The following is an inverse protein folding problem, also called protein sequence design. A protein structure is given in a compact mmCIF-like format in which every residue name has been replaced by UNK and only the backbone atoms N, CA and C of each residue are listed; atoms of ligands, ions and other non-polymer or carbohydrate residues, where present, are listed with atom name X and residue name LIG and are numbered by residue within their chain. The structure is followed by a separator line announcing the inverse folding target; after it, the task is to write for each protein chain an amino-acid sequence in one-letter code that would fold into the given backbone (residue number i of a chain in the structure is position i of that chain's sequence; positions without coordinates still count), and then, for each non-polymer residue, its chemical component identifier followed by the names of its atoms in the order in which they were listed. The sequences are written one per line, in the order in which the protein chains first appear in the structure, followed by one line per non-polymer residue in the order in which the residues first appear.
data_IF_004759084392
#
_entry.id   IF_004759084392
#
_cell.length_a   1.000
_cell.length_b   1.000
_cell.length_c   1.000
_cell.angle_alpha   90.00
_cell.angle_beta   90.00
_cell.angle_gamma   90.00
#
_symmetry.space_group_name_H-M   'P 1'
#
loop_
_entity.id
_entity.type
_entity.pdbx_description
1 polymer ?
#
# COMPACT_ATOMS: atom_id res chain seq x y z
N UNK A 1 59.97 -17.99 33.74
CA UNK A 1 58.67 -17.34 33.82
C UNK A 1 58.29 -18.79 32.47
N UNK A 2 57.74 -19.75 33.03
CA UNK A 2 57.62 -20.85 32.17
C UNK A 2 56.47 -20.81 31.34
N UNK A 3 56.87 -21.38 29.93
CA UNK A 3 55.80 -21.21 28.58
C UNK A 3 54.97 -21.97 28.44
N UNK A 4 55.41 -23.29 29.50
CA UNK A 4 54.29 -24.03 29.38
C UNK A 4 52.75 -24.14 29.84
N UNK A 5 52.85 -22.88 30.86
CA UNK A 5 51.90 -22.45 31.86
C UNK A 5 50.71 -21.92 30.70
N UNK A 6 51.76 -21.00 29.50
CA UNK A 6 50.66 -20.12 28.63
C UNK A 6 49.88 -21.38 27.58
N UNK A 7 50.81 -22.49 27.53
CA UNK A 7 50.12 -23.04 26.37
C UNK A 7 48.49 -24.41 26.87
N UNK A 8 48.40 -24.38 28.17
CA UNK A 8 47.36 -25.49 28.60
C UNK A 8 46.24 -24.87 28.34
N UNK A 9 46.04 -23.71 28.40
CA UNK A 9 44.64 -23.11 28.57
C UNK A 9 43.93 -23.21 26.89
N UNK A 10 44.70 -22.99 25.89
CA UNK A 10 44.24 -22.28 24.90
C UNK A 10 43.37 -23.61 23.80
N UNK A 11 43.06 -24.40 24.26
CA UNK A 11 42.75 -25.10 23.80
C UNK A 11 41.17 -25.04 23.59
N UNK A 12 40.82 -24.80 25.18
CA UNK A 12 39.36 -24.07 25.61
C UNK A 12 39.17 -23.16 24.86
N UNK A 13 40.02 -21.83 24.95
CA UNK A 13 39.48 -21.00 24.05
C UNK A 13 39.17 -21.23 22.65
N UNK A 14 40.36 -21.86 21.84
CA UNK A 14 39.79 -22.30 20.34
C UNK A 14 38.61 -23.47 19.72
N UNK A 15 38.44 -23.74 21.32
CA UNK A 15 37.11 -24.80 21.29
C UNK A 15 35.92 -24.02 21.29
N UNK A 16 36.27 -22.80 22.41
CA UNK A 16 35.05 -21.79 22.29
C UNK A 16 34.49 -20.61 21.24
N UNK A 17 35.75 -20.58 20.52
CA UNK A 17 35.87 -19.62 19.02
C UNK A 17 35.18 -20.59 17.89
N UNK A 18 35.52 -21.94 18.06
CA UNK A 18 34.82 -22.33 17.14
C UNK A 18 33.28 -22.96 17.26
N UNK A 19 32.83 -23.15 18.41
CA UNK A 19 31.16 -23.06 18.69
C UNK A 19 30.69 -21.61 18.40
N UNK A 20 31.39 -20.49 18.91
CA UNK A 20 30.84 -19.35 18.14
C UNK A 20 30.67 -18.86 16.75
N UNK A 21 32.10 -19.85 16.03
CA UNK A 21 31.75 -20.14 14.89
C UNK A 21 30.90 -20.51 13.88
N UNK A 22 30.55 -21.91 14.76
CA UNK A 22 29.75 -22.49 14.19
C UNK A 22 28.25 -22.02 14.37
N UNK A 23 27.77 -21.48 15.51
CA UNK A 23 26.91 -20.72 16.21
C UNK A 23 26.33 -19.65 14.97
N UNK A 24 27.44 -18.56 14.17
CA UNK A 24 27.12 -17.33 13.37
C UNK A 24 26.80 -18.41 12.33
N UNK A 25 28.08 -19.44 11.44
CA UNK A 25 27.85 -19.96 10.09
C UNK A 25 25.78 -20.56 10.02
N UNK A 26 25.48 -21.01 11.73
CA UNK A 26 23.67 -21.73 11.35
C UNK A 26 23.26 -20.48 11.48
N UNK A 27 23.48 -19.53 11.99
CA UNK A 27 22.28 -18.63 11.84
C UNK A 27 22.61 -18.18 10.31
N UNK A 28 23.76 -17.54 10.12
CA UNK A 28 23.56 -17.20 8.60
C UNK A 28 22.68 -17.80 7.59
N UNK A 29 22.84 -19.64 8.15
CA UNK A 29 22.57 -20.22 7.37
C UNK A 29 21.16 -20.45 6.97
N UNK A 30 20.29 -20.26 8.63
CA UNK A 30 19.23 -19.97 8.95
C UNK A 30 18.41 -19.00 7.89
N UNK A 31 19.17 -17.74 8.14
CA UNK A 31 18.85 -16.39 7.45
C UNK A 31 18.59 -16.45 5.81
N UNK A 32 19.72 -16.78 5.27
CA UNK A 32 19.72 -17.37 3.91
C UNK A 32 18.82 -18.09 3.20
N UNK A 33 18.36 -18.57 4.15
CA UNK A 33 17.42 -19.75 3.70
C UNK A 33 15.89 -19.87 4.25
N UNK A 34 15.81 -18.73 4.70
CA UNK A 34 14.71 -18.42 5.06
C UNK A 34 13.71 -17.91 4.21
N UNK A 35 12.49 -19.00 4.06
CA UNK A 35 11.45 -18.34 2.96
C UNK A 35 10.99 -17.19 3.44
N UNK A 36 11.05 -16.63 1.96
CA UNK A 36 9.80 -15.23 2.56
C UNK A 36 8.33 -15.48 2.87
N UNK A 37 7.79 -14.80 3.54
CA UNK A 37 6.85 -15.06 4.16
C UNK A 37 5.68 -14.09 2.84
N UNK A 38 5.94 -14.15 1.58
CA UNK A 38 4.90 -13.60 0.77
C UNK A 38 4.39 -14.66 0.11
N UNK A 39 3.19 -14.27 -0.35
CA UNK A 39 2.29 -15.18 -1.44
C UNK A 39 2.11 -14.43 -2.49
N UNK A 40 1.73 -14.50 -4.23
CA UNK A 40 1.53 -14.27 -4.57
C UNK A 40 0.02 -14.32 -4.65
N UNK A 41 -0.94 -12.97 -4.51
CA UNK A 41 -2.17 -12.85 -4.80
C UNK A 41 -2.30 -12.95 -6.06
N UNK A 42 -4.16 -13.90 -6.00
CA UNK A 42 -4.33 -14.45 -7.51
C UNK A 42 -5.13 -12.90 -8.27
N UNK A 43 -5.77 -12.32 -7.38
CA UNK A 43 -6.45 -11.43 -7.86
C UNK A 43 -6.30 -9.77 -7.24
N UNK A 44 -6.34 -8.85 -7.94
CA UNK A 44 -5.91 -7.76 -6.91
C UNK A 44 -7.31 -6.64 -6.17
N UNK A 45 -8.24 -7.30 -7.07
CA UNK A 45 -9.32 -7.00 -6.25
C UNK A 45 -10.43 -7.44 -5.62
N UNK A 46 -10.95 -7.22 -4.59
CA UNK A 46 -12.13 -7.78 -3.60
C UNK A 46 -12.93 -8.32 -4.63
N UNK A 47 -13.73 -9.64 -4.57
CA UNK A 47 -15.13 -9.32 -4.85
C UNK A 47 -15.50 -8.30 -5.07
N UNK A 48 -16.51 -7.54 -4.15
CA UNK A 48 -17.06 -6.42 -4.23
C UNK A 48 -17.02 -5.28 -5.26
N UNK A 49 -15.30 -5.18 -5.44
CA UNK A 49 -14.66 -4.42 -6.09
C UNK A 49 -14.51 -4.67 -7.25
N UNK A 50 -14.10 -5.71 -7.88
CA UNK A 50 -14.29 -6.64 -9.46
C UNK A 50 -16.01 -6.44 -9.72
N UNK A 51 -16.92 -6.83 -8.85
CA UNK A 51 -18.23 -6.46 -9.35
C UNK A 51 -18.27 -5.51 -9.98
N UNK A 52 -17.89 -4.18 -8.66
CA UNK A 52 -18.13 -2.43 -9.15
C UNK A 52 -16.98 -2.67 -10.57
N UNK A 53 -16.08 -2.62 -10.67
CA UNK A 53 -15.09 -2.65 -11.79
C UNK A 53 -15.95 -3.34 -13.12
N UNK A 54 -16.57 -4.16 -13.14
CA UNK A 54 -17.27 -5.12 -14.35
C UNK A 54 -18.63 -3.56 -14.95
N UNK A 55 -19.27 -3.05 -13.48
CA UNK A 55 -20.26 -1.94 -14.02
C UNK A 55 -19.14 -0.70 -14.46
N UNK A 56 -18.22 -0.17 -14.16
CA UNK A 56 -17.64 1.13 -14.12
C UNK A 56 -16.92 0.70 -15.65
N UNK A 57 -16.42 -0.45 -15.90
CA UNK A 57 -15.64 -0.34 -17.07
C UNK A 57 -16.33 0.13 -18.38
N UNK A 58 -17.58 -0.60 -18.87
CA UNK A 58 -18.21 0.25 -20.07
C UNK A 58 -18.93 1.59 -19.90
N UNK A 59 -18.64 2.36 -18.74
CA UNK A 59 -18.87 3.54 -18.17
C UNK A 59 -17.30 4.66 -18.99
N UNK A 60 -16.37 3.84 -17.95
CA UNK A 60 -15.53 4.75 -18.32
C UNK A 60 -14.59 4.23 -19.85
N UNK A 61 -14.93 3.53 -20.54
CA UNK A 61 -14.64 2.88 -22.05
C UNK A 61 -15.99 4.43 -22.72
N UNK A 62 -17.01 4.55 -22.15
CA UNK A 62 -17.80 5.59 -22.79
C UNK A 62 -17.51 7.32 -22.95
N UNK A 63 -17.00 6.81 -21.56
CA UNK A 63 -16.45 8.69 -21.37
C UNK A 63 -14.80 8.80 -21.65
N UNK A 64 -14.36 7.79 -22.07
CA UNK A 64 -12.97 7.81 -23.10
C UNK A 64 -11.60 7.95 -21.75
N UNK A 65 -12.27 7.14 -20.72
CA UNK A 65 -11.36 7.11 -19.49
C UNK A 65 -10.41 5.97 -19.12
N UNK A 66 -9.46 5.64 -18.91
CA UNK A 66 -8.68 4.84 -17.82
C UNK A 66 -8.98 4.53 -17.04
N UNK A 67 -9.14 2.92 -16.71
CA UNK A 67 -9.34 2.67 -15.28
C UNK A 67 -8.08 1.84 -14.43
N UNK A 68 -7.39 2.86 -13.57
CA UNK A 68 -6.51 2.27 -12.77
C UNK A 68 -6.71 1.78 -11.20
N UNK A 69 -7.29 0.71 -10.90
CA UNK A 69 -7.67 -0.19 -9.66
C UNK A 69 -6.20 0.26 -8.61
N UNK A 70 -6.85 0.25 -7.45
CA UNK A 70 -5.91 -0.26 -6.16
C UNK A 70 -4.50 1.24 -6.02
N UNK A 71 -4.81 2.22 -6.42
CA UNK A 71 -3.66 3.02 -6.90
C UNK A 71 -3.42 4.13 -5.52
N UNK A 72 -2.15 3.34 -5.08
CA UNK A 72 -2.07 3.97 -3.45
C UNK A 72 -2.02 5.75 -3.80
N UNK A 73 -2.43 6.21 -2.47
CA UNK A 73 -2.41 8.03 -2.48
C UNK A 73 -0.85 8.30 -2.57
N UNK A 74 -0.07 7.16 -1.72
CA UNK A 74 1.52 8.23 -2.54
C UNK A 74 1.88 7.94 -4.00
N UNK A 75 1.06 7.44 -4.66
CA UNK A 75 1.31 7.79 -6.25
C UNK A 75 0.58 8.28 -7.08
N UNK A 76 -0.61 9.09 -6.12
CA UNK A 76 -1.17 10.13 -6.47
C UNK A 76 -0.78 11.77 -6.03
N UNK A 77 -0.73 12.10 -5.05
CA UNK A 77 0.14 13.04 -4.35
C UNK A 77 1.50 12.98 -4.39
N UNK A 78 1.95 14.03 -4.63
CA UNK A 78 3.37 14.48 -3.36
C UNK A 78 2.85 15.51 -2.40
N UNK A 79 3.92 14.99 -1.52
CA UNK A 79 4.62 16.24 -0.11
C UNK A 79 5.28 16.99 -0.82
N UNK A 80 4.81 18.60 -0.22
CA UNK A 80 5.41 20.07 -0.55
C UNK A 80 7.25 19.80 -0.32
N UNK A 81 8.03 20.30 -1.22
CA UNK A 81 9.22 20.17 -1.31
C UNK A 81 9.39 21.34 0.35
N UNK A 82 10.38 21.03 0.80
CA UNK A 82 10.70 21.67 2.16
C UNK A 82 9.69 21.30 2.95
N UNK A 83 8.87 20.64 2.84
CA UNK A 83 7.72 20.13 4.47
C UNK A 83 8.75 19.50 5.47
N UNK A 84 8.74 20.57 6.72
CA UNK A 84 8.92 19.80 8.01
C UNK A 84 8.52 18.10 8.30
N UNK A 85 9.39 17.31 8.58
CA UNK A 85 8.51 15.74 9.08
C UNK A 85 7.73 15.32 7.71
N UNK A 86 8.47 15.67 6.93
CA UNK A 86 8.16 14.97 5.53
C UNK A 86 7.39 13.29 6.04
N UNK A 87 8.63 12.40 6.42
CA UNK A 87 8.60 11.07 6.84
C UNK A 87 7.34 10.47 7.23
N UNK A 88 6.56 12.04 8.55
CA UNK A 88 5.57 11.30 8.94
C UNK A 88 4.30 12.09 8.77
N UNK A 89 4.14 12.89 7.55
CA UNK A 89 2.96 12.93 6.34
C UNK A 89 3.07 12.32 5.50
N UNK A 90 4.24 11.22 4.55
CA UNK A 90 4.48 9.94 4.36
C UNK A 90 3.69 9.26 4.70
N UNK A 91 3.87 9.04 5.81
CA UNK A 91 3.63 7.47 6.75
C UNK A 91 2.15 7.90 6.78
N UNK A 92 1.95 8.71 6.38
CA UNK A 92 -0.26 8.98 6.58
C UNK A 92 -0.39 8.58 5.86
N UNK A 93 -0.16 8.38 4.14
CA UNK A 93 -0.32 8.52 3.04
C UNK A 93 0.22 7.30 2.17
N UNK A 94 0.88 6.64 2.56
CA UNK A 94 2.25 5.42 2.05
C UNK A 94 1.18 4.13 1.87
N UNK A 95 0.31 3.47 2.64
CA UNK A 95 -0.30 2.50 3.16
C UNK A 95 -2.16 2.46 2.66
N UNK A 96 -2.16 3.64 1.87
CA UNK A 96 -3.67 4.06 1.86
C UNK A 96 -3.68 4.16 0.13
N UNK A 97 -4.95 3.29 -0.30
CA UNK A 97 -5.69 3.11 -2.04
C UNK A 97 -6.65 3.85 -1.74
N UNK A 98 -7.05 4.56 -3.18
CA UNK A 98 -8.09 4.58 -3.65
C UNK A 98 -8.87 3.45 -4.48
N UNK A 99 -9.18 2.73 -4.25
CA UNK A 99 -10.16 2.02 -5.10
C UNK A 99 -9.93 1.86 -6.61
N UNK A 100 -10.33 2.92 -6.75
CA UNK A 100 -10.40 3.38 -8.83
C UNK A 100 -10.25 4.98 -9.12
N UNK A 101 -9.21 4.62 -10.09
CA UNK A 101 -8.66 6.15 -10.39
C UNK A 101 -9.25 6.21 -11.57
N UNK A 102 -9.52 6.67 -11.74
CA UNK A 102 -10.08 7.70 -13.42
C UNK A 102 -8.88 8.17 -13.96
N UNK A 103 -8.48 7.91 -15.48
CA UNK A 103 -7.54 8.46 -15.77
C UNK A 103 -7.78 9.46 -17.57
N UNK A 104 -7.69 10.27 -17.60
CA UNK A 104 -7.66 10.87 -19.69
C UNK A 104 -6.86 9.92 -20.37
N UNK A 105 -6.65 9.83 -21.25
CA UNK A 105 -5.91 9.06 -22.83
C UNK A 105 -3.95 9.60 -21.93
N UNK A 106 -3.62 10.34 -21.41
CA UNK A 106 -2.21 11.15 -21.75
C UNK A 106 -2.13 10.48 -19.48
N UNK A 107 -2.91 9.65 -19.23
CA UNK A 107 -2.80 9.19 -17.64
C UNK A 107 -2.86 10.28 -16.79
N UNK A 108 -3.09 11.73 -17.40
CA UNK A 108 -3.87 12.61 -16.32
C UNK A 108 -5.00 11.76 -15.76
N UNK A 109 -5.13 12.42 -13.81
CA UNK A 109 -5.48 12.32 -13.47
C UNK A 109 -7.61 12.97 -13.28
N UNK A 110 -8.06 12.37 -13.46
CA UNK A 110 -9.50 12.91 -13.61
C UNK A 110 -10.21 12.97 -12.40
N UNK A 111 -10.16 11.52 -11.96
CA UNK A 111 -11.15 11.40 -10.88
C UNK A 111 -10.89 10.20 -9.86
N UNK A 112 -11.01 10.24 -8.84
CA UNK A 112 -11.17 9.01 -8.11
C UNK A 112 -12.50 8.26 -7.33
N UNK A 113 -12.22 7.16 -7.27
CA UNK A 113 -13.88 6.85 -6.94
C UNK A 113 -13.40 5.73 -5.41
N UNK A 114 -14.58 5.24 -4.31
CA UNK A 114 -14.31 4.87 -3.31
C UNK A 114 -15.32 4.12 -3.53
N UNK A 115 -15.15 3.13 -2.79
CA UNK A 115 -16.43 2.16 -2.51
C UNK A 115 -16.99 1.93 -1.34
N UNK A 116 -17.98 3.16 -0.78
CA UNK A 116 -18.91 2.80 0.70
C UNK A 116 -18.87 1.49 0.66
N UNK A 117 -18.41 0.52 1.59
CA UNK A 117 -18.90 -0.35 1.93
C UNK A 117 -19.81 0.44 3.78
N UNK A 118 -21.01 -0.56 3.91
CA UNK A 118 -21.29 0.01 5.22
C UNK A 118 -20.46 -0.86 6.55
N UNK A 119 -19.71 -0.39 6.74
CA UNK A 119 -18.65 -0.80 7.32
C UNK A 119 -18.60 -0.41 8.77
N UNK A 120 -18.16 -0.87 10.10
CA UNK A 120 -18.23 -0.31 11.04
C UNK A 120 -17.60 1.12 11.60
N UNK A 121 -18.38 2.34 12.15
CA UNK A 121 -17.86 3.73 11.99
C UNK A 121 -16.54 3.78 13.54
N UNK A 122 -15.54 3.25 12.84
CA UNK A 122 -14.41 3.37 13.89
C UNK A 122 -13.69 4.47 13.58
N UNK A 123 -13.14 5.15 14.20
CA UNK A 123 -12.22 6.72 14.51
C UNK A 123 -11.36 6.35 13.11
N UNK A 124 -10.54 5.29 13.39
CA UNK A 124 -9.39 5.13 12.37
C UNK A 124 -10.10 5.49 10.79
N UNK A 125 -11.48 4.64 10.57
CA UNK A 125 -11.90 4.90 8.83
C UNK A 125 -12.15 6.44 9.60
N UNK A 126 -13.00 6.91 10.03
CA UNK A 126 -13.33 8.96 10.03
C UNK A 126 -11.95 9.39 10.01
N UNK A 127 -10.70 9.35 10.30
CA UNK A 127 -9.47 9.82 10.41
C UNK A 127 -9.03 9.45 9.14
N UNK A 128 -8.86 8.40 8.56
CA UNK A 128 -8.92 8.46 7.17
C UNK A 128 -9.83 8.51 5.88
N UNK A 129 -10.93 8.51 6.01
CA UNK A 129 -11.94 9.55 5.01
C UNK A 129 -11.97 10.78 4.95
N UNK A 130 -11.82 11.46 6.02
CA UNK A 130 -11.17 13.17 6.31
C UNK A 130 -10.26 13.22 6.04
N UNK A 131 -8.95 12.73 6.08
CA UNK A 131 -7.87 13.01 5.47
C UNK A 131 -7.86 12.45 3.41
N UNK A 132 -8.35 11.73 3.20
CA UNK A 132 -9.08 11.69 1.88
C UNK A 132 -9.57 12.56 1.23
N UNK A 133 -10.42 12.80 1.77
CA UNK A 133 -11.80 14.24 1.54
C UNK A 133 -10.39 15.86 1.48
N UNK A 134 -9.81 15.71 2.50
CA UNK A 134 -9.33 16.74 2.51
C UNK A 134 -7.86 17.26 1.67
N UNK A 135 -6.97 15.69 0.61
CA UNK A 135 -6.32 16.06 -0.14
C UNK A 135 -7.11 16.11 -1.83
N UNK A 136 -8.24 15.64 -1.71
CA UNK A 136 -8.72 15.26 -2.96
C UNK A 136 -10.09 16.06 -3.38
N UNK A 137 -10.61 16.29 -2.29
CA UNK A 137 -11.88 17.38 -2.64
C UNK A 137 -13.09 16.83 -3.29
N UNK A 138 -13.32 17.59 -4.23
CA UNK A 138 -14.53 17.49 -5.54
C UNK A 138 -14.13 16.29 -6.58
N UNK A 139 -13.05 15.92 -6.35
CA UNK A 139 -12.11 14.46 -7.84
C UNK A 139 -12.59 13.92 -6.61
N UNK A 140 -12.90 13.48 -5.22
CA UNK A 140 -13.45 12.13 -4.67
C UNK A 140 -14.68 11.61 -4.91
N UNK A 141 -15.47 10.86 -5.45
CA UNK A 141 -16.51 10.27 -5.83
C UNK A 141 -16.22 9.01 -4.49
N UNK A 142 -17.73 8.42 -4.15
CA UNK A 142 -18.02 7.42 -2.91
C UNK A 142 -19.30 6.75 -3.72
N UNK A 143 -18.90 5.93 -4.50
CA UNK A 143 -20.26 4.81 -4.43
C UNK A 143 -20.90 4.04 -3.41
N UNK A 144 -22.19 3.97 -2.85
CA UNK A 144 -22.22 3.63 -2.01
C UNK A 144 -23.04 2.10 -2.33
N UNK A 145 -24.04 2.26 -3.38
CA UNK A 145 -24.35 1.06 -3.76
C UNK A 145 -24.32 0.57 -5.22
N UNK A 146 -24.19 -0.65 -5.65
CA UNK A 146 -24.07 -0.85 -7.35
C UNK A 146 -25.55 -0.96 -8.32
N UNK A 147 -26.53 -0.50 -6.87
CA UNK A 147 -28.03 -0.07 -7.98
C UNK A 147 -28.20 0.95 -8.40
N UNK A 148 -27.53 1.92 -7.77
CA UNK A 148 -27.52 3.35 -7.62
C UNK A 148 -26.74 3.74 -9.23
N UNK A 149 -27.57 4.87 -10.08
CA UNK A 149 -27.15 5.27 -11.41
C UNK A 149 -25.72 5.56 -11.23
N UNK A 150 -24.61 4.58 -11.33
CA UNK A 150 -23.15 5.27 -11.04
C UNK A 150 -22.67 5.86 -12.15
N UNK A 151 -23.11 5.61 -13.15
CA UNK A 151 -23.09 6.57 -14.40
C UNK A 151 -22.94 8.42 -14.45
N UNK A 152 -24.62 8.86 -14.10
CA UNK A 152 -25.17 10.28 -13.89
C UNK A 152 -24.31 10.45 -12.62
N UNK A 153 -23.97 9.72 -11.48
CA UNK A 153 -22.96 10.47 -10.38
C UNK A 153 -21.59 10.58 -10.83
N UNK A 154 -21.16 9.61 -11.90
CA UNK A 154 -19.34 10.23 -12.31
C UNK A 154 -20.53 10.95 -12.73
N UNK A 155 -20.74 11.61 -14.00
CA UNK A 155 -20.97 12.44 -14.76
C UNK A 155 -21.11 13.95 -14.11
N UNK A 156 -22.56 13.68 -13.01
CA UNK A 156 -22.11 14.37 -12.13
C UNK A 156 -20.94 15.28 -11.51
N UNK A 157 -20.33 14.42 -10.90
CA UNK A 157 -18.72 14.72 -10.37
C UNK A 157 -18.09 15.29 -11.39
N UNK A 158 -17.63 14.63 -12.98
CA UNK A 158 -16.86 15.57 -13.81
C UNK A 158 -17.52 16.59 -14.49
N UNK A 159 -18.95 16.79 -14.19
CA UNK A 159 -19.77 18.25 -14.36
C UNK A 159 -18.67 19.24 -13.61
N UNK A 160 -18.45 19.39 -12.41
CA UNK A 160 -18.22 20.00 -11.11
C UNK A 160 -16.68 20.25 -11.13
N UNK A 161 -16.00 19.81 -11.94
CA UNK A 161 -14.50 19.89 -12.26
C UNK A 161 -14.22 20.80 -13.18
#
# INVERSE_FOLDING_TARGET
MNWSDLSFNNWILWLGLGIVALAILIWIYVRLHEKLPYELNETILTERERAFYRILRPIADRLELQICPKVRVADIVSIKKGTKDWQKWFNKIRSKHVDFLLCDYDMNIVLMIELDDRSHETDRAKKNDALKNAIFGDRLVRIRSLKDDVEAEIAAALRKL
#
